data_IF_370211511131
#
_entry.id   IF_370211511131
#
_cell.length_a   1.000
_cell.length_b   1.000
_cell.length_c   1.000
_cell.angle_alpha   90.00
_cell.angle_beta   90.00
_cell.angle_gamma   90.00
#
_symmetry.space_group_name_H-M   'P 1'
#
loop_
_entity.id
_entity.type
_entity.pdbx_description
1 polymer ?
#
# COMPACT_ATOMS: atom_id res chain seq x y z
N UNK A 1 27.84 2.81 -7.23
CA UNK A 1 28.31 3.16 -5.75
C UNK A 1 26.74 3.83 -5.66
N UNK A 2 25.94 3.13 -5.06
CA UNK A 2 24.33 3.64 -4.74
C UNK A 2 24.63 4.36 -3.25
N UNK A 3 24.47 5.28 -3.48
CA UNK A 3 24.28 6.80 -2.23
C UNK A 3 22.85 6.53 -1.66
N UNK A 4 22.84 6.07 0.07
CA UNK A 4 21.80 5.50 0.47
C UNK A 4 22.14 7.22 1.51
N UNK A 5 20.34 8.05 1.63
CA UNK A 5 20.62 9.21 2.48
C UNK A 5 19.35 8.45 3.46
N UNK A 6 19.73 8.47 4.65
CA UNK A 6 19.08 7.89 5.76
C UNK A 6 18.99 9.65 6.25
N UNK A 7 17.65 9.56 6.32
CA UNK A 7 17.50 11.46 7.27
C UNK A 7 16.27 10.76 7.59
N UNK A 8 16.17 11.87 8.77
CA UNK A 8 15.12 11.60 10.20
C UNK A 8 13.50 11.58 9.56
N UNK A 9 13.39 12.42 8.15
CA UNK A 9 11.77 12.27 7.70
C UNK A 9 11.43 11.42 6.59
N UNK A 10 12.89 10.99 6.14
CA UNK A 10 12.71 10.50 4.87
C UNK A 10 14.23 9.80 4.65
N UNK A 11 14.22 8.50 4.09
CA UNK A 11 15.31 7.90 3.53
C UNK A 11 14.87 7.06 2.40
N UNK A 12 15.78 7.20 1.66
CA UNK A 12 16.08 6.26 0.21
C UNK A 12 17.67 6.07 -0.32
N UNK A 13 17.35 5.83 -1.79
CA UNK A 13 18.92 5.78 -2.66
C UNK A 13 18.70 6.42 -4.08
N UNK A 14 19.62 7.17 -4.32
CA UNK A 14 19.92 7.71 -5.78
C UNK A 14 20.09 6.52 -6.79
N UNK A 15 19.53 6.79 -7.53
CA UNK A 15 19.75 6.18 -8.81
C UNK A 15 20.35 6.87 -9.65
N UNK A 16 21.62 6.82 -10.10
CA UNK A 16 22.37 7.40 -10.64
C UNK A 16 22.15 7.11 -12.60
N UNK A 17 21.77 5.89 -13.03
CA UNK A 17 21.57 6.04 -14.12
C UNK A 17 20.21 6.05 -14.45
N UNK A 18 19.14 6.24 -13.71
CA UNK A 18 18.02 6.85 -14.09
C UNK A 18 17.61 8.32 -13.53
N UNK A 19 18.72 9.05 -12.38
CA UNK A 19 18.20 10.13 -12.01
C UNK A 19 17.26 10.49 -11.43
N UNK A 20 16.98 9.29 -10.92
CA UNK A 20 15.88 9.58 -9.68
C UNK A 20 16.46 8.73 -8.59
N UNK A 21 15.89 9.75 -7.73
CA UNK A 21 15.85 9.40 -6.36
C UNK A 21 14.21 8.23 -5.69
N UNK A 22 14.72 7.28 -5.05
CA UNK A 22 13.79 6.10 -4.73
C UNK A 22 13.87 6.20 -3.44
N UNK A 23 12.37 6.68 -2.97
CA UNK A 23 11.99 6.57 -1.11
C UNK A 23 12.06 5.27 -0.88
N UNK A 24 13.05 4.98 0.31
CA UNK A 24 12.60 3.92 0.93
C UNK A 24 11.42 3.55 2.08
N UNK A 25 11.87 4.88 2.47
CA UNK A 25 10.91 5.67 3.89
C UNK A 25 10.43 6.69 3.86
N UNK A 26 9.09 7.04 4.38
CA UNK A 26 8.78 8.23 4.67
C UNK A 26 7.98 8.22 6.11
N UNK A 27 8.77 9.04 6.83
CA UNK A 27 7.90 9.51 8.38
C UNK A 27 7.12 8.75 8.80
N UNK A 28 7.63 7.36 9.79
CA UNK A 28 5.94 6.56 10.40
C UNK A 28 5.20 6.98 10.49
N UNK A 29 4.23 6.39 9.52
CA UNK A 29 2.34 7.14 8.95
C UNK A 29 2.05 6.26 9.97
N UNK A 30 1.25 6.62 11.72
CA UNK A 30 0.16 6.47 12.07
C UNK A 30 -0.77 6.66 11.49
N UNK A 31 -2.14 6.43 10.22
CA UNK A 31 -2.76 6.90 10.02
C UNK A 31 -4.24 6.42 11.05
N UNK A 32 -5.34 7.40 10.99
CA UNK A 32 -6.59 7.10 10.91
C UNK A 32 -6.87 7.89 10.03
N UNK A 33 -7.94 6.55 9.04
CA UNK A 33 -8.65 7.37 7.92
C UNK A 33 -9.86 6.80 8.10
N UNK A 34 -11.16 7.78 7.93
CA UNK A 34 -12.71 7.13 7.56
C UNK A 34 -12.84 6.82 6.13
N UNK A 35 -13.10 4.99 6.18
CA UNK A 35 -13.47 4.37 5.04
C UNK A 35 -14.90 3.95 4.83
N UNK A 36 -15.49 4.50 4.09
CA UNK A 36 -16.51 4.14 3.66
C UNK A 36 -17.49 2.87 2.72
N UNK A 37 -18.47 2.56 3.15
CA UNK A 37 -18.43 1.20 1.90
C UNK A 37 -18.15 1.18 0.61
N UNK A 38 -18.77 2.23 0.10
CA UNK A 38 -18.19 2.29 -1.46
C UNK A 38 -16.73 2.28 -1.78
N UNK A 39 -15.97 2.96 -1.16
CA UNK A 39 -14.67 2.69 -1.07
C UNK A 39 -14.07 1.35 -0.33
N UNK A 40 -14.74 0.43 0.87
CA UNK A 40 -14.26 -0.89 1.20
C UNK A 40 -14.86 -1.47 -0.40
N UNK A 41 -15.76 -1.40 -1.15
CA UNK A 41 -16.60 -2.18 -1.90
C UNK A 41 -15.29 -2.05 -3.25
N UNK A 42 -15.13 -0.68 -3.83
CA UNK A 42 -14.18 -0.71 -4.73
C UNK A 42 -12.19 -1.55 -4.38
N UNK A 43 -12.13 -0.87 -3.02
CA UNK A 43 -10.88 -1.93 -2.81
C UNK A 43 -11.14 -3.54 -2.89
N UNK A 44 -12.11 -4.42 -2.48
CA UNK A 44 -12.63 -5.37 -2.25
C UNK A 44 -12.04 -6.22 -3.57
N UNK A 45 -12.82 -5.42 -4.76
CA UNK A 45 -13.14 -5.37 -5.97
C UNK A 45 -12.16 -5.76 -6.71
N UNK A 46 -10.64 -4.37 -6.58
CA UNK A 46 -9.44 -4.72 -7.37
C UNK A 46 -9.21 -5.10 -7.04
N UNK A 47 -9.02 -5.80 -5.71
CA UNK A 47 -8.05 -7.58 -5.07
C UNK A 47 -8.39 -8.35 -5.94
N UNK A 48 -9.55 -8.97 -5.97
CA UNK A 48 -10.33 -9.93 -6.76
C UNK A 48 -10.04 -10.39 -8.09
N UNK A 49 -9.40 -9.13 -8.65
CA UNK A 49 -8.72 -9.22 -10.04
C UNK A 49 -7.15 -9.43 -10.30
N UNK A 50 -6.63 -10.20 -9.27
CA UNK A 50 -5.24 -10.14 -9.34
C UNK A 50 -4.57 -11.71 -8.79
N UNK A 51 -5.32 -13.01 -9.27
CA UNK A 51 -5.10 -14.04 -8.97
C UNK A 51 -3.78 -14.76 -9.28
N UNK A 52 -3.11 -14.15 -10.35
CA UNK A 52 -1.74 -14.50 -10.94
C UNK A 52 -0.61 -13.45 -10.90
N UNK A 53 -0.54 -12.71 -9.92
CA UNK A 53 0.30 -11.65 -9.52
C UNK A 53 1.13 -11.27 -8.01
N UNK A 54 2.79 -11.66 -8.12
CA UNK A 54 3.25 -11.79 -7.25
C UNK A 54 2.89 -10.51 -6.28
N UNK A 55 2.34 -9.06 -6.61
CA UNK A 55 2.75 -8.03 -5.84
C UNK A 55 1.81 -6.80 -6.29
N UNK A 56 1.00 -6.49 -5.35
CA UNK A 56 -0.21 -5.20 -5.64
C UNK A 56 0.56 -3.98 -4.96
N UNK A 57 0.38 -2.88 -5.51
CA UNK A 57 0.21 -1.45 -4.80
C UNK A 57 -0.80 -1.13 -4.85
N UNK A 58 -1.68 -1.29 -3.51
CA UNK A 58 -2.95 -0.46 -3.12
C UNK A 58 -2.72 1.14 -3.06
N UNK A 59 -3.78 1.75 -3.33
CA UNK A 59 -3.91 3.21 -2.88
C UNK A 59 -5.06 3.38 -1.75
N UNK A 60 -4.94 3.39 -0.53
CA UNK A 60 -5.81 4.17 0.33
C UNK A 60 -6.18 5.64 0.50
N UNK A 61 -7.49 6.20 0.39
CA UNK A 61 -7.66 7.47 0.72
C UNK A 61 -6.76 8.00 0.16
N UNK A 62 -6.19 8.80 -1.04
CA UNK A 62 -5.82 9.59 -1.64
C UNK A 62 -4.41 10.19 -0.95
N UNK A 63 -3.18 9.03 -0.85
CA UNK A 63 -2.05 8.93 -1.21
C UNK A 63 -1.19 8.35 -0.32
N UNK A 64 -1.61 7.22 -0.01
CA UNK A 64 -0.41 6.27 0.74
C UNK A 64 -0.50 5.08 -0.07
N UNK A 65 0.44 4.49 -0.67
CA UNK A 65 0.39 3.57 -2.01
C UNK A 65 1.28 2.37 -0.62
N UNK A 66 0.35 1.20 -0.24
CA UNK A 66 0.71 0.32 0.48
C UNK A 66 1.07 -1.02 -0.73
N UNK A 67 2.44 -1.39 -0.73
CA UNK A 67 2.77 -2.57 -1.47
C UNK A 67 2.23 -4.34 -0.34
N UNK A 68 1.62 -4.65 -1.13
CA UNK A 68 1.14 -6.26 -0.40
C UNK A 68 1.82 -7.12 -1.23
N UNK A 69 2.30 -8.01 -0.08
CA UNK A 69 2.59 -9.44 -0.85
C UNK A 69 1.36 -10.58 -0.80
N UNK A 70 1.31 -11.93 -1.34
CA UNK A 70 0.72 -12.77 -1.65
C UNK A 70 -0.13 -13.13 -0.36
N UNK A 71 0.45 -13.35 0.76
CA UNK A 71 0.05 -13.77 1.85
C UNK A 71 -1.17 -12.56 2.54
N UNK A 72 -0.12 -11.39 2.40
CA UNK A 72 -0.70 -10.14 2.75
C UNK A 72 -2.22 -9.70 2.12
N UNK A 73 -2.13 -9.95 1.03
CA UNK A 73 -3.61 -9.92 -0.02
C UNK A 73 -4.66 -10.82 0.39
N UNK A 74 -4.03 -12.33 0.73
CA UNK A 74 -5.33 -13.07 1.19
C UNK A 74 -5.96 -12.48 2.89
N UNK A 75 -4.97 -12.46 3.90
CA UNK A 75 -5.31 -11.66 4.78
C UNK A 75 -6.29 -10.35 4.98
N UNK A 76 -5.63 -9.20 4.31
CA UNK A 76 -6.54 -8.10 4.03
C UNK A 76 -8.13 -8.57 3.64
N UNK A 77 -8.24 -9.52 2.44
CA UNK A 77 -9.33 -9.77 1.70
C UNK A 77 -10.53 -10.30 3.14
N UNK A 78 -9.83 -11.06 3.44
CA UNK A 78 -10.82 -12.13 5.11
C UNK A 78 -11.06 -11.03 5.60
N UNK A 79 -10.47 -9.79 5.74
CA UNK A 79 -10.61 -8.69 6.94
C UNK A 79 -11.65 -7.77 6.54
N UNK A 80 -11.21 -7.82 4.97
CA UNK A 80 -12.37 -6.62 4.26
C UNK A 80 -13.79 -7.60 4.53
N UNK A 81 -13.86 -9.02 3.82
CA UNK A 81 -15.36 -9.37 4.11
C UNK A 81 -16.13 -9.53 5.59
N UNK A 82 -15.30 -9.59 5.96
CA UNK A 82 -15.47 -9.12 7.79
C UNK A 82 -15.99 -8.23 8.30
N UNK A 83 -15.97 -7.36 7.59
CA UNK A 83 -15.67 -5.74 7.82
C UNK A 83 -16.66 -5.21 7.00
N UNK A 84 -17.27 -6.02 5.85
CA UNK A 84 -18.04 -5.62 4.86
C UNK A 84 -19.72 -6.33 5.29
N UNK A 85 -19.41 -7.89 5.93
CA UNK A 85 -20.82 -8.17 6.66
C UNK A 85 -21.01 -7.82 7.97
N UNK A 86 -19.84 -6.85 8.57
CA UNK A 86 -20.74 -5.97 9.35
C UNK A 86 -21.51 -4.77 9.38
N UNK A 87 -21.36 -4.25 8.36
CA UNK A 87 -21.60 -2.52 7.78
C UNK A 87 -22.88 -3.08 6.73
N UNK A 88 -23.71 -3.54 6.60
CA UNK A 88 -25.00 -3.63 5.98
C UNK A 88 -25.70 -2.97 4.87
#
# INVERSE_FOLDING_TARGET
MNNYINGQILSGKIDYNKEEFIVDQIKMISTASVINEFQLHKIYNQLSHLENEESFVLTVNDQFPLKLNAEEIDLLKSEIEHIQSLLG
#
